data_IF_136116887889
#
_entry.id   IF_136116887889
#
_cell.length_a   1.000
_cell.length_b   1.000
_cell.length_c   1.000
_cell.angle_alpha   90.00
_cell.angle_beta   90.00
_cell.angle_gamma   90.00
#
_symmetry.space_group_name_H-M   'P 1'
#
loop_
_entity.id
_entity.type
_entity.pdbx_description
1 polymer ?
#
# COMPACT_ATOMS: atom_id res chain seq x y z
N UNK A 1 14.47 9.92 -23.58
CA UNK A 1 14.13 10.94 -23.58
C UNK A 1 12.68 10.75 -22.60
N UNK A 2 12.25 9.74 -22.26
CA UNK A 2 11.13 8.92 -21.64
C UNK A 2 11.49 8.94 -19.90
N UNK A 3 12.54 8.86 -19.65
CA UNK A 3 13.22 8.46 -18.16
C UNK A 3 13.20 9.84 -17.70
N UNK A 4 13.22 10.95 -18.25
CA UNK A 4 13.29 12.82 -17.77
C UNK A 4 12.66 13.26 -17.06
N UNK A 5 11.03 12.51 -16.86
CA UNK A 5 10.09 13.23 -16.49
C UNK A 5 9.28 12.42 -15.15
N UNK A 6 9.70 11.04 -14.68
CA UNK A 6 9.58 10.00 -13.65
C UNK A 6 10.26 10.85 -12.19
N UNK A 7 11.76 11.21 -12.80
CA UNK A 7 12.11 11.88 -11.38
C UNK A 7 11.66 13.12 -10.96
N UNK A 8 11.10 13.76 -11.00
CA UNK A 8 10.74 14.91 -10.93
C UNK A 8 9.72 15.08 -9.57
N UNK A 9 8.97 13.59 -9.72
CA UNK A 9 7.59 13.08 -9.14
C UNK A 9 8.61 12.09 -7.87
N UNK A 10 10.07 12.26 -7.78
CA UNK A 10 10.68 11.70 -6.79
C UNK A 10 11.26 13.03 -5.65
N UNK A 11 11.81 13.86 -6.13
CA UNK A 11 12.10 14.74 -5.49
C UNK A 11 10.52 15.60 -4.94
N UNK A 12 9.60 15.11 -5.30
CA UNK A 12 8.66 16.09 -4.32
C UNK A 12 8.11 15.03 -3.35
N UNK A 13 8.24 13.96 -4.10
CA UNK A 13 7.79 12.64 -2.62
C UNK A 13 8.81 12.90 -1.57
N UNK A 14 9.49 13.44 -1.38
CA UNK A 14 10.58 13.81 -0.43
C UNK A 14 10.20 14.92 0.69
N UNK A 15 9.12 15.91 -0.43
CA UNK A 15 8.76 16.93 0.58
C UNK A 15 6.91 17.02 1.36
N UNK A 16 6.42 15.74 0.67
CA UNK A 16 5.40 15.94 0.53
C UNK A 16 4.74 14.81 0.59
N UNK A 17 3.85 14.40 2.16
CA UNK A 17 3.06 12.63 2.60
C UNK A 17 2.64 12.23 1.37
N UNK A 18 2.91 10.85 1.21
CA UNK A 18 2.96 10.25 0.45
C UNK A 18 1.89 9.70 -0.32
N UNK A 19 1.48 10.38 -1.69
CA UNK A 19 0.31 10.93 -2.48
C UNK A 19 -0.62 10.25 -3.18
N UNK A 20 -1.20 8.93 -2.73
CA UNK A 20 -2.26 8.58 -3.64
C UNK A 20 -3.13 7.70 -2.87
N UNK A 21 -4.22 8.74 -3.15
CA UNK A 21 -5.65 7.92 -2.41
C UNK A 21 -6.86 7.51 -3.25
N UNK A 22 -6.55 7.43 -4.14
CA UNK A 22 -7.85 6.75 -5.69
C UNK A 22 -7.18 5.29 -5.77
N UNK A 23 -8.24 4.78 -5.83
CA UNK A 23 -8.15 3.14 -6.47
C UNK A 23 -8.69 3.00 -7.71
N UNK A 24 -7.85 2.86 -8.75
CA UNK A 24 -8.41 2.81 -9.99
C UNK A 24 -8.90 1.20 -9.99
N UNK A 25 -10.28 1.18 -10.39
CA UNK A 25 -11.14 0.03 -10.89
C UNK A 25 -11.80 0.05 -12.12
N UNK A 26 -11.36 -1.83 -12.76
CA UNK A 26 -12.14 -1.69 -13.92
C UNK A 26 -12.87 -2.68 -13.77
N UNK A 27 -13.95 -2.03 -14.92
CA UNK A 27 -15.82 -2.13 -14.69
C UNK A 27 -16.23 -2.67 -16.28
N UNK A 28 -17.62 -3.20 -15.96
CA UNK A 28 -18.33 -3.20 -17.14
C UNK A 28 -18.64 -2.07 -17.48
N UNK A 29 -18.29 -1.31 -18.80
CA UNK A 29 -19.28 -0.69 -19.21
C UNK A 29 -21.05 -0.69 -19.79
N UNK A 30 -21.35 0.30 -20.54
CA UNK A 30 -22.80 0.24 -20.88
C UNK A 30 -23.37 -0.64 -21.38
N UNK A 31 -22.47 -1.57 -22.27
CA UNK A 31 -22.48 -2.52 -23.09
C UNK A 31 -21.45 -3.44 -22.52
N UNK A 32 -22.09 -4.75 -22.17
CA UNK A 32 -21.24 -5.61 -21.08
C UNK A 32 -19.78 -6.19 -22.51
N UNK A 33 -19.88 -5.93 -23.41
CA UNK A 33 -18.55 -6.15 -24.68
C UNK A 33 -17.76 -4.87 -23.70
N UNK A 34 -17.44 -4.09 -23.35
CA UNK A 34 -16.26 -2.97 -23.29
C UNK A 34 -16.24 -2.60 -21.51
N UNK A 35 -14.96 -2.91 -21.25
CA UNK A 35 -14.20 -2.71 -19.83
C UNK A 35 -14.05 -1.31 -20.36
N UNK A 36 -14.58 -1.01 -18.74
CA UNK A 36 -14.39 0.96 -18.64
C UNK A 36 -13.06 0.84 -17.55
N UNK A 37 -11.73 1.98 -16.79
CA UNK A 37 -11.42 2.18 -15.86
C UNK A 37 -12.22 3.64 -15.61
N UNK A 38 -12.74 2.86 -13.95
CA UNK A 38 -13.10 4.25 -12.98
C UNK A 38 -12.09 4.64 -11.97
N UNK A 39 -12.10 5.66 -11.69
CA UNK A 39 -11.57 6.23 -10.39
C UNK A 39 -11.99 5.75 -8.80
N UNK A 40 -12.23 5.11 -7.84
CA UNK A 40 -12.49 5.65 -6.62
C UNK A 40 -11.82 6.76 -6.12
N UNK A 41 -12.69 7.19 -5.66
CA UNK A 41 -12.04 8.52 -5.13
C UNK A 41 -12.63 8.38 -2.98
N UNK A 42 -11.44 8.25 -2.67
CA UNK A 42 -11.43 8.08 -1.31
C UNK A 42 -11.21 9.03 -0.10
N UNK A 43 -12.06 8.95 0.91
CA UNK A 43 -11.62 10.04 1.95
C UNK A 43 -10.54 10.04 2.53
N UNK A 44 -9.35 10.97 2.53
CA UNK A 44 -8.26 10.97 3.18
C UNK A 44 -7.80 11.77 4.06
N UNK A 45 -7.39 11.34 5.16
CA UNK A 45 -7.07 12.13 6.85
C UNK A 45 -6.74 11.92 7.40
N UNK A 46 -5.17 11.93 6.35
CA UNK A 46 -3.85 11.96 7.05
C UNK A 46 -3.62 10.93 7.75
N UNK A 47 -3.60 9.37 7.67
CA UNK A 47 -4.08 8.59 8.47
C UNK A 47 -4.13 8.28 10.03
N UNK A 48 -5.76 9.12 9.93
CA UNK A 48 -6.05 9.32 11.12
C UNK A 48 -5.93 10.80 11.81
N UNK A 49 -5.27 11.65 11.27
CA UNK A 49 -5.06 13.03 11.70
C UNK A 49 -3.78 13.02 12.22
N UNK A 50 -3.15 14.07 12.64
CA UNK A 50 -2.04 14.75 13.67
C UNK A 50 -2.78 14.05 14.52
N UNK A 51 -3.77 13.38 15.14
CA UNK A 51 -3.99 12.50 16.50
C UNK A 51 -3.30 10.99 16.38
N UNK A 52 -3.33 10.38 14.96
CA UNK A 52 -2.93 9.39 14.37
C UNK A 52 -1.13 9.11 14.55
N UNK A 53 -0.70 9.92 13.99
CA UNK A 53 0.99 11.10 13.76
C UNK A 53 1.53 11.35 15.05
N UNK A 54 0.83 11.99 15.72
CA UNK A 54 1.27 12.63 16.86
C UNK A 54 0.45 12.53 18.28
N UNK A 55 -0.28 11.64 18.39
CA UNK A 55 -1.08 11.12 19.87
C UNK A 55 -1.91 12.59 19.99
N UNK A 56 -2.87 12.23 20.77
CA UNK A 56 -3.67 12.59 21.51
C UNK A 56 -3.20 13.77 22.23
N UNK A 57 -2.01 14.17 23.01
CA UNK A 57 -1.70 14.91 23.82
C UNK A 57 -0.82 16.18 23.18
N UNK A 58 -0.33 16.18 22.04
CA UNK A 58 0.60 17.41 21.22
C UNK A 58 -0.65 18.39 19.94
N UNK A 59 -1.09 19.15 21.28
CA UNK A 59 -2.35 20.04 21.54
C UNK A 59 -1.30 21.50 20.68
N UNK A 60 -0.02 21.28 19.91
CA UNK A 60 0.63 22.85 19.66
C UNK A 60 0.44 22.00 18.34
N UNK A 61 1.02 21.45 17.57
CA UNK A 61 1.05 20.81 16.35
C UNK A 61 -0.39 20.40 15.69
N UNK A 62 -1.20 20.07 16.15
CA UNK A 62 -2.87 20.00 16.37
C UNK A 62 -3.27 21.33 15.85
N UNK A 63 -2.59 22.82 16.68
CA UNK A 63 -3.56 23.88 15.88
C UNK A 63 -2.87 24.77 14.96
N UNK A 64 -1.99 24.44 14.06
CA UNK A 64 -1.82 25.50 12.77
C UNK A 64 -2.40 25.08 11.95
N UNK A 65 -3.28 26.21 11.41
CA UNK A 65 -3.99 26.58 10.37
C UNK A 65 -3.54 25.95 8.78
N UNK A 66 -1.97 25.89 9.06
CA UNK A 66 -1.71 25.32 7.59
C UNK A 66 -1.99 23.72 7.52
N UNK A 67 -1.91 22.68 8.60
CA UNK A 67 -1.87 21.36 8.29
C UNK A 67 -2.98 21.01 7.70
N UNK A 68 -4.34 21.82 8.24
CA UNK A 68 -5.66 21.66 7.97
C UNK A 68 -5.83 21.59 6.04
N UNK A 69 -5.07 22.39 5.70
CA UNK A 69 -4.90 23.09 4.36
C UNK A 69 -3.99 21.74 3.25
N UNK A 70 -3.02 21.49 4.25
CA UNK A 70 -2.23 20.03 3.44
C UNK A 70 -3.03 19.04 2.97
N UNK A 71 -3.59 18.83 4.03
CA UNK A 71 -4.78 17.47 3.68
C UNK A 71 -6.13 18.04 3.06
N UNK A 72 -6.43 18.84 2.87
CA UNK A 72 -7.35 19.46 1.80
C UNK A 72 -6.89 19.23 0.54
N UNK A 73 -5.42 19.72 0.47
CA UNK A 73 -4.43 19.74 -0.83
C UNK A 73 -4.46 18.08 -1.53
N UNK A 74 -4.08 17.68 -0.32
CA UNK A 74 -4.50 15.61 -0.44
C UNK A 74 -5.28 15.24 -1.11
N UNK A 75 -6.38 15.72 -0.46
CA UNK A 75 -7.88 15.08 -1.10
C UNK A 75 -7.90 15.85 -2.48
N UNK A 76 -7.57 16.69 -2.56
CA UNK A 76 -7.49 17.08 -4.09
C UNK A 76 -7.06 16.43 -5.04
N UNK A 77 -6.23 15.62 -4.78
CA UNK A 77 -4.72 14.58 -5.53
C UNK A 77 -6.01 13.56 -6.67
N UNK A 78 -6.47 12.90 -5.88
CA UNK A 78 -7.68 11.74 -6.85
C UNK A 78 -8.57 12.62 -7.54
N UNK A 79 -8.94 13.08 -7.25
CA UNK A 79 -9.97 14.46 -8.21
C UNK A 79 -9.77 15.07 -9.85
N UNK A 80 -8.11 15.38 -9.42
CA UNK A 80 -7.43 16.19 -9.91
C UNK A 80 -6.97 15.02 -11.26
N UNK A 81 -6.12 13.93 -10.70
CA UNK A 81 -5.71 12.76 -11.59
C UNK A 81 -6.68 12.20 -12.29
N UNK A 82 -7.96 11.71 -12.35
CA UNK A 82 -9.13 11.41 -12.67
C UNK A 82 -9.66 12.43 -13.73
N UNK A 83 -9.76 13.74 -13.10
CA UNK A 83 -10.17 15.18 -14.28
C UNK A 83 -9.38 14.88 -15.20
N UNK A 84 -8.02 15.27 -15.18
CA UNK A 84 -6.59 15.33 -16.42
C UNK A 84 -6.98 13.96 -17.26
N UNK A 85 -6.96 12.61 -16.52
CA UNK A 85 -7.23 11.27 -18.00
C UNK A 85 -8.30 11.15 -17.85
N UNK A 86 -9.22 11.93 -17.37
CA UNK A 86 -11.11 12.05 -17.97
C UNK A 86 -11.31 10.48 -17.60
N UNK A 87 -11.21 9.75 -16.64
CA UNK A 87 -11.61 8.79 -15.96
C UNK A 87 -12.70 9.38 -15.12
N UNK A 88 -13.89 8.08 -15.47
CA UNK A 88 -15.00 8.56 -14.07
C UNK A 88 -14.59 8.51 -12.87
N UNK A 89 -14.95 9.06 -12.22
CA UNK A 89 -14.86 8.77 -10.58
C UNK A 89 -16.03 8.77 -9.93
N UNK A 90 -16.21 7.88 -9.06
CA UNK A 90 -16.90 7.02 -7.98
C UNK A 90 -16.38 8.20 -6.43
N UNK A 91 -16.89 9.19 -5.87
CA UNK A 91 -16.71 9.91 -4.85
C UNK A 91 -17.26 8.94 -3.69
N UNK A 92 -16.65 8.63 -2.47
CA UNK A 92 -17.12 8.15 -1.76
C UNK A 92 -16.73 8.71 0.16
N UNK A 93 -17.66 8.58 0.93
CA UNK A 93 -17.52 9.21 2.10
C UNK A 93 -16.44 8.68 3.05
N UNK A 94 -16.14 7.11 2.95
CA UNK A 94 -15.37 6.20 3.33
C UNK A 94 -13.78 6.76 3.42
N UNK A 95 -12.84 6.58 4.60
CA UNK A 95 -11.80 7.34 4.80
C UNK A 95 -10.89 5.69 4.52
N UNK A 96 -10.14 5.74 3.38
CA UNK A 96 -9.49 4.99 3.07
C UNK A 96 -7.88 5.13 2.06
N UNK A 97 -6.84 4.33 2.59
CA UNK A 97 -5.92 4.69 1.65
C UNK A 97 -5.39 3.79 1.35
N UNK A 98 -4.91 3.58 -0.49
CA UNK A 98 -4.47 2.63 -0.64
C UNK A 98 -3.47 1.82 -0.26
N UNK A 99 -2.37 1.86 0.34
CA UNK A 99 -1.56 1.13 0.99
C UNK A 99 -2.35 0.33 1.93
N UNK A 100 -3.50 0.08 2.61
CA UNK A 100 -4.00 -0.33 3.34
C UNK A 100 -4.70 -1.43 3.13
N UNK A 101 -5.04 -1.59 1.84
CA UNK A 101 -5.82 -2.65 1.26
C UNK A 101 -4.81 -3.35 -0.27
N UNK A 102 -4.58 -4.62 -0.49
CA UNK A 102 -4.62 -5.03 -1.47
C UNK A 102 -5.34 -6.45 -2.31
N UNK A 103 -5.08 -6.17 -3.76
CA UNK A 103 -5.98 -6.94 -4.13
C UNK A 103 -5.39 -7.78 -4.89
N UNK A 104 -6.16 -9.01 -5.43
CA UNK A 104 -6.04 -10.43 -6.08
C UNK A 104 -6.17 -10.31 -8.18
N UNK A 105 -6.96 -9.36 -8.20
CA UNK A 105 -7.62 -9.01 -9.45
C UNK A 105 -8.49 -10.00 -9.47
N UNK A 106 -8.83 -11.07 -8.57
CA UNK A 106 -10.18 -12.63 -8.84
C UNK A 106 -11.01 -12.57 -7.49
N UNK A 107 -11.34 -11.17 -6.86
CA UNK A 107 -12.33 -11.07 -5.93
C UNK A 107 -11.77 -11.50 -4.16
N UNK A 108 -10.71 -11.29 -4.16
CA UNK A 108 -10.47 -10.92 -3.00
C UNK A 108 -9.33 -9.81 -2.73
N UNK A 109 -9.99 -9.16 -1.19
CA UNK A 109 -8.61 -8.44 -0.90
C UNK A 109 -8.36 -8.77 0.61
N UNK A 110 -6.96 -8.24 0.84
CA UNK A 110 -6.33 -8.67 2.30
C UNK A 110 -6.21 -7.07 2.55
N UNK A 111 -6.58 -6.86 4.21
CA UNK A 111 -5.81 -5.54 4.98
C UNK A 111 -5.67 -6.00 6.23
N UNK A 112 -5.57 -4.89 7.22
CA UNK A 112 -5.41 -4.85 8.26
C UNK A 112 -6.67 -4.62 9.26
N UNK A 113 -6.84 -5.68 10.43
CA UNK A 113 -7.62 -4.95 11.29
C UNK A 113 -7.47 -3.68 11.85
N UNK A 114 -5.94 -3.94 12.36
CA UNK A 114 -5.32 -2.60 13.07
C UNK A 114 -5.56 -1.30 12.40
N UNK A 115 -5.65 -1.25 10.98
CA UNK A 115 -5.86 -0.09 9.96
C UNK A 115 -6.80 0.47 10.04
N UNK A 116 -7.96 -0.56 9.34
CA UNK A 116 -9.08 -0.20 8.85
C UNK A 116 -10.21 0.15 9.93
N UNK A 117 -10.08 -0.96 11.31
CA UNK A 117 -10.88 -0.68 12.26
C UNK A 117 -10.35 0.33 12.97
N UNK A 118 -9.59 0.87 12.92
CA UNK A 118 -9.01 1.89 13.85
C UNK A 118 -9.61 3.29 14.07
N UNK A 119 -10.00 3.58 15.30
CA UNK A 119 -11.12 4.79 15.52
C UNK A 119 -10.89 6.06 14.95
N UNK A 120 -9.22 6.27 14.29
CA UNK A 120 -8.71 7.35 13.77
C UNK A 120 -9.58 7.31 12.18
N UNK A 121 -9.62 6.59 12.21
CA UNK A 121 -10.61 6.09 10.35
C UNK A 121 -11.81 6.45 10.46
N UNK A 122 -12.68 4.75 10.05
CA UNK A 122 -14.06 5.10 10.44
C UNK A 122 -14.49 4.45 11.13
N UNK A 123 -14.42 5.27 12.62
CA UNK A 123 -15.25 5.08 13.99
C UNK A 123 -16.88 4.76 14.32
N UNK A 124 -17.63 5.25 13.17
CA UNK A 124 -18.91 5.26 13.42
C UNK A 124 -19.57 4.19 12.45
N UNK A 125 -18.55 3.16 11.78
CA UNK A 125 -18.98 1.98 10.80
C UNK A 125 -18.03 0.71 11.78
N UNK A 126 -18.89 -0.39 11.82
CA UNK A 126 -18.70 -2.12 12.53
C UNK A 126 -17.69 -2.32 10.89
N UNK A 127 -17.02 -3.68 11.85
CA UNK A 127 -15.85 -3.93 10.88
C UNK A 127 -17.12 -4.86 9.65
N UNK A 128 -18.17 -5.47 9.79
CA UNK A 128 -18.64 -5.75 8.31
C UNK A 128 -19.16 -5.11 7.65
N UNK A 129 -20.01 -3.65 7.91
CA UNK A 129 -20.06 -2.35 7.19
C UNK A 129 -19.17 -1.57 6.04
N UNK A 130 -17.47 -1.93 7.11
CA UNK A 130 -16.37 -1.93 6.34
C UNK A 130 -15.81 -2.64 5.43
N UNK A 131 -16.54 -4.08 5.45
CA UNK A 131 -16.25 -5.04 4.69
C UNK A 131 -17.21 -4.98 3.45
N UNK A 132 -18.08 -4.83 3.79
CA UNK A 132 -19.29 -4.15 2.44
C UNK A 132 -18.71 -2.95 1.45
N UNK A 133 -18.67 -1.94 1.95
CA UNK A 133 -17.55 -0.78 1.21
C UNK A 133 -16.38 -1.25 0.62
N UNK A 134 -15.63 -2.47 1.09
CA UNK A 134 -14.41 -2.33 0.33
C UNK A 134 -15.02 -3.52 -0.49
N UNK A 135 -16.18 -4.20 -0.66
CA UNK A 135 -16.38 -5.10 -1.58
C UNK A 135 -17.24 -4.52 -2.81
N UNK A 136 -17.85 -3.62 -2.68
CA UNK A 136 -18.80 -2.31 -2.99
C UNK A 136 -18.03 -2.08 -3.81
N UNK A 137 -16.86 -1.73 -3.66
CA UNK A 137 -16.29 -0.14 -4.46
C UNK A 137 -15.40 -0.73 -5.25
N UNK A 138 -14.53 -2.24 -4.29
CA UNK A 138 -13.37 -2.87 -5.11
C UNK A 138 -14.10 -3.89 -6.30
N UNK A 139 -15.01 -3.73 -5.86
CA UNK A 139 -15.52 -5.55 -6.65
C UNK A 139 -15.19 -6.98 -6.31
N UNK A 140 -14.88 -6.96 -4.89
CA UNK A 140 -14.39 -8.63 -4.08
C UNK A 140 -15.37 -8.85 -3.65
N UNK A 141 -15.41 -10.18 -3.65
CA UNK A 141 -16.41 -11.03 -3.01
C UNK A 141 -16.32 -11.44 -1.55
N UNK A 142 -15.05 -11.46 -1.24
CA UNK A 142 -13.90 -11.92 -0.28
C UNK A 142 -13.06 -10.93 0.56
N UNK A 143 -13.14 -10.84 1.89
CA UNK A 143 -11.59 -9.85 2.31
C UNK A 143 -11.63 -10.69 3.62
N UNK A 144 -9.99 -10.76 3.60
CA UNK A 144 -9.21 -10.98 4.70
C UNK A 144 -8.24 -10.32 5.28
N UNK A 145 -8.67 -10.48 6.90
CA UNK A 145 -8.42 -9.90 7.85
C UNK A 145 -7.14 -10.34 8.46
N UNK A 146 -6.13 -9.75 8.10
CA UNK A 146 -4.99 -9.62 8.90
C UNK A 146 -5.06 -8.84 10.57
N UNK A 147 -4.75 -9.30 11.54
CA UNK A 147 -4.62 -8.94 12.83
C UNK A 147 -3.74 -7.68 13.20
N UNK A 148 -2.85 -7.65 12.38
CA UNK A 148 -1.67 -6.13 12.22
C UNK A 148 -0.50 -6.22 11.48
N UNK A 149 -0.41 -4.87 11.28
CA UNK A 149 0.46 -4.42 10.17
C UNK A 149 2.09 -4.76 11.02
N UNK A 150 2.89 -4.25 10.05
CA UNK A 150 4.32 -4.17 10.07
C UNK A 150 4.44 -3.48 11.53
N UNK A 151 5.38 -4.19 12.54
CA UNK A 151 5.73 -3.80 13.71
C UNK A 151 6.58 -2.09 13.24
N UNK A 152 6.46 -1.56 14.08
CA UNK A 152 7.10 -0.06 14.13
C UNK A 152 6.13 1.14 13.01
N UNK A 153 4.98 0.33 12.28
CA UNK A 153 4.13 0.85 11.44
C UNK A 153 2.84 1.43 11.95
N UNK A 154 2.63 1.94 13.22
CA UNK A 154 1.95 2.20 14.51
C UNK A 154 1.36 4.06 14.06
N UNK A 155 2.24 4.65 13.34
CA UNK A 155 2.29 5.76 12.53
C UNK A 155 0.93 5.92 11.64
N UNK A 156 0.72 5.31 10.68
CA UNK A 156 -0.04 4.91 9.62
C UNK A 156 -1.37 3.45 10.04
N UNK A 157 -1.28 2.86 11.26
CA UNK A 157 -2.19 2.02 11.43
C UNK A 157 -1.76 0.72 11.14
N UNK A 158 -0.54 0.83 11.06
CA UNK A 158 -0.34 -0.80 10.39
C UNK A 158 -0.93 -1.19 9.01
N UNK A 159 -0.33 -0.65 7.81
CA UNK A 159 -0.78 -1.01 6.67
C UNK A 159 -0.49 -2.00 6.13
N UNK A 160 -1.65 -3.01 5.38
CA UNK A 160 -0.89 -3.91 5.02
C UNK A 160 -0.11 -4.38 4.17
N UNK A 161 0.36 -3.61 3.21
CA UNK A 161 1.44 -3.19 2.32
C UNK A 161 2.98 -3.19 2.81
N UNK A 162 3.31 -2.87 3.78
CA UNK A 162 4.24 -3.22 4.93
C UNK A 162 4.29 -4.91 5.30
N UNK A 163 3.25 -5.31 5.19
CA UNK A 163 3.02 -6.60 5.64
C UNK A 163 3.05 -8.29 4.94
N UNK A 164 2.16 -8.01 3.78
CA UNK A 164 1.54 -8.81 2.94
C UNK A 164 1.37 -8.03 1.71
N UNK A 165 1.88 -8.74 0.34
CA UNK A 165 1.21 -8.24 -0.73
C UNK A 165 0.72 -9.48 -1.68
N UNK A 166 -0.46 -9.33 -2.50
CA UNK A 166 -0.37 -10.43 -3.58
C UNK A 166 1.05 -10.50 -4.72
N UNK A 167 1.00 -11.00 -4.95
CA UNK A 167 2.04 -11.65 -6.26
C UNK A 167 1.21 -12.06 -7.82
N UNK A 168 0.47 -12.93 -7.28
CA UNK A 168 -0.30 -13.48 -8.37
C UNK A 168 -1.67 -14.28 -7.47
N UNK A 169 -2.58 -14.48 -8.59
CA UNK A 169 -3.70 -15.54 -8.33
C UNK A 169 -3.52 -16.38 -7.05
N UNK A 170 -3.72 -16.70 -5.82
CA UNK A 170 -3.96 -17.40 -4.50
C UNK A 170 -2.13 -17.32 -3.73
N UNK A 171 -1.44 -16.23 -4.50
CA UNK A 171 -0.22 -16.58 -4.32
C UNK A 171 0.34 -14.97 -3.46
N UNK A 172 1.36 -14.92 -2.25
CA UNK A 172 0.82 -13.61 -0.97
C UNK A 172 2.88 -13.63 -1.10
N UNK A 173 3.21 -12.85 -0.59
CA UNK A 173 4.42 -12.40 -0.01
C UNK A 173 4.23 -11.64 1.51
N UNK A 174 4.48 -12.58 2.35
CA UNK A 174 4.27 -12.31 3.78
C UNK A 174 6.01 -11.99 4.68
N UNK A 175 5.72 -10.60 4.82
CA UNK A 175 7.10 -10.01 5.68
C UNK A 175 7.14 -10.60 6.55
N UNK A 176 8.45 -11.54 7.05
CA UNK A 176 8.62 -12.19 8.13
C UNK A 176 10.14 -12.34 8.60
N UNK A 177 10.34 -12.55 10.13
CA UNK A 177 11.06 -12.93 10.41
C UNK A 177 11.18 -14.06 11.66
N UNK A 178 12.22 -15.06 11.60
CA UNK A 178 12.39 -16.04 11.86
C UNK A 178 13.27 -15.88 13.54
N UNK A 179 13.65 -14.83 14.33
CA UNK A 179 14.17 -14.64 15.64
C UNK A 179 12.56 -14.08 16.12
N UNK A 180 12.34 -14.99 17.32
CA UNK A 180 11.23 -15.35 17.87
C UNK A 180 11.29 -14.15 18.99
N UNK A 181 12.54 -13.85 19.26
CA UNK A 181 12.96 -12.75 20.62
C UNK A 181 12.14 -11.29 19.75
N UNK A 182 12.19 -11.22 18.19
CA UNK A 182 11.96 -9.94 17.95
C UNK A 182 10.47 -9.53 17.67
N UNK A 183 9.93 -8.48 18.14
CA UNK A 183 8.50 -8.19 18.25
C UNK A 183 7.67 -8.34 16.75
N UNK A 184 8.42 -8.35 15.68
CA UNK A 184 7.81 -8.28 14.41
C UNK A 184 7.48 -10.06 13.93
N UNK A 185 8.00 -10.85 15.18
CA UNK A 185 7.70 -11.89 14.97
C UNK A 185 6.28 -12.31 15.45
N UNK A 186 6.07 -11.41 16.34
CA UNK A 186 4.56 -12.10 16.75
C UNK A 186 3.72 -11.48 15.90
N UNK A 187 3.63 -10.15 14.90
CA UNK A 187 3.05 -9.84 13.80
C UNK A 187 2.99 -10.86 12.52
N UNK A 188 4.27 -10.93 12.14
CA UNK A 188 4.46 -12.52 11.16
C UNK A 188 3.92 -13.64 10.97
N UNK A 189 4.11 -14.14 12.29
CA UNK A 189 2.91 -14.79 12.72
C UNK A 189 1.70 -15.42 12.87
N UNK A 190 0.89 -14.18 13.89
CA UNK A 190 -0.24 -14.09 13.20
C UNK A 190 -0.88 -13.79 11.91
N UNK A 191 0.28 -12.98 11.26
CA UNK A 191 -0.19 -13.07 9.67
C UNK A 191 -0.69 -14.35 9.21
N UNK A 192 0.68 -15.44 8.97
CA UNK A 192 0.97 -16.83 8.52
C UNK A 192 -0.61 -17.23 9.11
N UNK A 193 -0.76 -17.30 10.72
CA UNK A 193 -2.31 -18.11 10.72
C UNK A 193 -2.91 -17.74 9.67
N UNK A 194 -3.72 -16.63 10.11
CA UNK A 194 -4.71 -16.31 9.02
C UNK A 194 -4.45 -16.82 7.64
N UNK A 195 -3.62 -16.21 7.47
CA UNK A 195 -3.18 -17.10 5.46
C UNK A 195 -3.43 -18.41 4.89
N UNK A 196 -2.70 -19.19 6.21
CA UNK A 196 -2.40 -20.57 6.14
C UNK A 196 -4.04 -21.44 6.32
N UNK A 197 -4.95 -20.58 7.22
CA UNK A 197 -6.08 -21.13 7.59
C UNK A 197 -7.54 -20.64 6.83
N UNK A 198 -6.97 -19.46 5.84
CA UNK A 198 -8.33 -19.02 5.17
C UNK A 198 -7.70 -20.01 3.46
N UNK A 199 -9.13 -19.36 2.51
CA UNK A 199 -8.71 -19.44 1.23
C UNK A 199 -8.95 -17.93 0.72
N UNK A 200 -8.67 -17.79 -0.45
CA UNK A 200 -9.09 -16.68 -1.22
C UNK A 200 -11.05 -16.94 -1.75
N UNK A 201 -11.56 -15.56 -2.72
CA UNK A 201 -12.63 -15.89 -3.11
C UNK A 201 -12.76 -16.76 -3.94
N UNK A 202 -11.39 -17.53 -4.56
CA UNK A 202 -12.29 -18.77 -5.43
C UNK A 202 -12.00 -20.23 -4.69
N UNK A 203 -11.93 -20.05 -3.73
CA UNK A 203 -12.10 -21.40 -2.42
C UNK A 203 -10.37 -21.79 -2.89
N UNK A 204 -9.41 -21.60 -3.43
CA UNK A 204 -8.11 -21.87 -3.46
C UNK A 204 -7.49 -21.17 -1.96
N UNK A 205 -6.06 -22.50 -1.51
CA UNK A 205 -5.28 -22.56 -0.59
C UNK A 205 -4.27 -21.31 -0.63
N UNK A 206 -3.92 -20.47 -0.20
CA UNK A 206 -3.05 -19.57 -0.58
C UNK A 206 -1.86 -20.12 -0.29
N UNK A 207 -0.83 -19.83 -1.50
CA UNK A 207 0.79 -19.64 -1.33
C UNK A 207 1.19 -19.03 -0.64
N UNK A 208 1.75 -19.29 0.07
CA UNK A 208 2.51 -18.27 1.40
C UNK A 208 4.64 -18.11 1.10
N UNK A 209 4.53 -17.18 0.54
CA UNK A 209 6.03 -17.15 0.47
C UNK A 209 7.02 -15.90 1.64
N UNK A 210 7.30 -16.41 2.09
CA UNK A 210 8.05 -15.62 3.11
C UNK A 210 9.45 -14.75 2.60
N UNK A 211 9.22 -13.62 3.19
CA UNK A 211 10.83 -12.47 2.84
C UNK A 211 11.15 -11.95 4.34
N UNK A 212 12.37 -12.45 4.16
CA UNK A 212 12.93 -11.51 5.47
C UNK A 212 12.85 -9.92 5.74
N UNK A 213 12.09 -9.79 6.59
CA UNK A 213 12.70 -7.81 6.87
C UNK A 213 13.78 -7.25 6.98
N UNK A 214 14.35 -6.26 6.77
CA UNK A 214 15.60 -5.59 7.27
C UNK A 214 15.67 -5.84 8.68
N UNK A 215 17.16 -6.10 9.08
CA UNK A 215 17.65 -5.90 10.65
C UNK A 215 16.61 -4.75 10.99
N UNK A 216 16.87 -4.39 12.57
CA UNK A 216 16.13 -3.69 12.98
C UNK A 216 16.84 -1.95 12.80
N UNK A 217 15.90 -1.16 11.54
CA UNK A 217 16.46 0.23 11.06
C UNK A 217 15.93 0.94 12.79
N UNK A 218 16.61 1.85 12.66
CA UNK A 218 16.47 2.31 14.09
C UNK A 218 16.66 3.99 13.49
N UNK A 219 15.93 4.98 13.89
CA UNK A 219 16.52 6.83 13.97
C UNK A 219 17.52 6.81 14.75
N UNK A 220 18.28 7.65 14.59
CA UNK A 220 19.39 8.29 15.63
C UNK A 220 18.94 9.58 15.72
N UNK A 221 19.63 9.99 16.76
CA UNK A 221 18.59 11.55 17.49
C UNK A 221 19.39 12.77 16.12
N UNK A 222 20.75 12.40 15.91
CA UNK A 222 21.08 13.14 15.06
C UNK A 222 20.23 13.02 13.45
N UNK A 223 20.15 12.11 13.07
CA UNK A 223 19.09 12.15 11.67
C UNK A 223 17.45 12.76 12.22
N UNK A 224 17.27 12.56 13.18
CA UNK A 224 16.05 13.24 13.63
C UNK A 224 15.81 14.54 13.50
N UNK A 225 16.75 14.88 14.06
CA UNK A 225 17.25 16.76 13.76
C UNK A 225 16.63 17.57 13.15
N UNK A 226 16.53 17.44 11.60
CA UNK A 226 15.94 18.33 10.74
C UNK A 226 14.17 17.56 11.13
N UNK A 227 13.50 16.53 11.17
CA UNK A 227 12.62 16.19 11.55
C UNK A 227 11.82 17.05 12.42
N UNK A 228 12.56 17.32 13.73
CA UNK A 228 11.77 17.85 15.48
C UNK A 228 10.66 18.42 15.01
N UNK A 229 9.63 17.86 15.72
CA UNK A 229 8.17 18.18 15.33
C UNK A 229 7.25 17.19 15.20
N UNK A 230 8.12 16.16 14.14
CA UNK A 230 7.29 15.26 13.36
C UNK A 230 7.24 13.63 13.72
N UNK A 231 8.62 13.46 14.85
CA UNK A 231 8.53 12.03 15.44
C UNK A 231 9.28 12.14 16.70
N UNK A 232 8.75 10.99 17.44
CA UNK A 232 8.89 10.85 18.96
C UNK A 232 10.30 10.86 19.12
N UNK A 233 11.22 11.75 19.85
CA UNK A 233 12.59 11.35 19.55
C UNK A 233 12.78 10.28 20.66
N UNK A 234 13.78 8.71 19.84
CA UNK A 234 14.21 8.14 20.45
C UNK A 234 14.49 6.60 19.35
N UNK A 235 15.02 5.70 19.81
CA UNK A 235 15.49 4.27 19.25
C UNK A 235 14.39 3.42 18.29
N UNK A 236 13.64 3.88 18.20
CA UNK A 236 12.02 3.56 17.66
C UNK A 236 12.69 2.77 16.12
N UNK A 237 12.08 1.70 16.14
CA UNK A 237 11.89 0.75 14.62
C UNK A 237 11.21 1.37 13.80
N UNK A 238 12.04 1.64 12.74
CA UNK A 238 11.44 2.11 11.44
C UNK A 238 10.86 0.63 10.75
N UNK A 239 9.79 0.79 10.29
CA UNK A 239 8.86 0.17 9.39
C UNK A 239 9.30 -0.04 8.19
N UNK A 240 10.88 -0.71 8.20
CA UNK A 240 11.57 -1.19 6.82
C UNK A 240 11.01 -2.39 6.20
N UNK A 241 10.48 -2.81 4.86
CA UNK A 241 10.05 -3.92 4.40
C UNK A 241 10.15 -3.76 3.18
N UNK A 242 10.40 -4.98 2.97
CA UNK A 242 10.64 -5.49 1.35
C UNK A 242 9.71 -6.05 0.82
N UNK A 243 8.35 -5.93 1.12
CA UNK A 243 7.39 -5.79 0.58
C UNK A 243 6.68 -4.59 0.25
N UNK A 244 7.27 -3.49 0.61
CA UNK A 244 6.69 -1.95 0.36
C UNK A 244 7.22 -1.89 -1.20
N UNK A 245 7.71 -2.76 -2.38
CA UNK A 245 8.03 -2.73 -3.58
C UNK A 245 6.62 -2.35 -4.51
N UNK A 246 6.94 -1.67 -5.85
CA UNK A 246 6.29 -1.84 -6.84
C UNK A 246 6.20 -2.45 -8.10
N UNK A 247 5.38 -3.05 -8.42
CA UNK A 247 4.72 -3.75 -9.82
C UNK A 247 4.64 -2.85 -10.74
N UNK A 248 5.46 -2.73 -11.82
CA UNK A 248 5.20 -1.99 -13.37
C UNK A 248 5.14 -2.95 -14.29
N UNK A 249 4.92 -2.59 -15.46
CA UNK A 249 4.36 -3.78 -16.69
C UNK A 249 5.31 -4.93 -16.88
N UNK A 250 6.69 -4.56 -17.15
CA UNK A 250 8.08 -5.47 -16.99
C UNK A 250 9.14 -5.89 -15.93
N UNK A 251 8.98 -4.66 -14.66
CA UNK A 251 9.92 -4.62 -13.74
C UNK A 251 8.94 -4.83 -11.97
N UNK A 252 9.96 -5.00 -11.57
CA UNK A 252 9.76 -4.89 -9.90
C UNK A 252 10.38 -3.30 -9.35
N UNK A 253 10.18 -3.13 -9.02
CA UNK A 253 11.03 -1.95 -8.27
C UNK A 253 10.53 -1.55 -6.56
N UNK A 254 12.05 -2.35 -6.02
CA UNK A 254 11.66 -2.38 -4.16
C UNK A 254 12.99 -1.44 -3.81
N UNK A 255 13.11 -1.42 -2.62
CA UNK A 255 13.59 -0.90 -1.58
C UNK A 255 15.17 -1.91 -1.37
N UNK A 256 15.97 -0.85 -1.15
CA UNK A 256 17.25 -1.77 -0.62
C UNK A 256 17.61 -1.00 0.65
N UNK A 257 18.03 -1.57 1.48
CA UNK A 257 18.15 -0.59 3.06
C UNK A 257 19.85 -0.96 3.26
N UNK A 258 20.47 -1.07 2.63
CA UNK A 258 22.32 -1.46 3.10
C UNK A 258 22.09 -2.67 3.73
N UNK A 259 21.30 -3.20 3.93
CA UNK A 259 21.17 -4.39 4.84
C UNK A 259 21.33 -5.57 4.21
N UNK A 260 21.93 -7.03 5.50
CA UNK A 260 22.26 -8.17 4.75
C UNK A 260 21.05 -8.77 4.40
N UNK A 261 19.69 -8.76 4.03
CA UNK A 261 18.68 -9.25 3.96
C UNK A 261 18.72 -8.67 2.33
N UNK A 262 19.17 -7.79 2.59
CA UNK A 262 18.60 -6.62 0.51
C UNK A 262 19.15 -7.93 -0.96
N UNK A 263 20.27 -8.79 -0.73
CA UNK A 263 20.23 -9.77 -1.45
C UNK A 263 19.56 -10.97 -1.44
N UNK A 264 19.11 -11.23 -0.64
CA UNK A 264 17.89 -12.25 -0.39
C UNK A 264 16.54 -11.81 -0.58
N UNK A 265 15.94 -10.92 -0.81
CA UNK A 265 14.59 -10.00 -0.76
C UNK A 265 15.36 -9.74 -2.59
N UNK A 266 15.95 -9.29 -3.01
CA UNK A 266 16.13 -9.54 -4.20
C UNK A 266 15.80 -10.72 -4.97
N UNK A 267 16.62 -12.09 -4.50
CA UNK A 267 16.13 -13.60 -4.98
C UNK A 267 15.15 -13.95 -5.08
N UNK A 268 14.36 -13.28 -3.98
CA UNK A 268 12.84 -14.10 -3.83
C UNK A 268 11.90 -13.10 -4.57
N UNK A 269 12.12 -11.92 -5.06
CA UNK A 269 11.46 -11.02 -5.34
C UNK A 269 11.68 -11.55 -7.41
N UNK A 270 12.79 -11.97 -7.31
CA UNK A 270 13.10 -12.43 -8.90
C UNK A 270 12.41 -13.72 -9.05
N UNK A 271 12.60 -14.68 -8.02
CA UNK A 271 11.50 -15.96 -7.99
C UNK A 271 10.52 -15.61 -8.66
N UNK A 272 9.53 -14.57 -7.53
CA UNK A 272 8.10 -14.78 -7.67
C UNK A 272 7.60 -13.95 -8.73
N UNK A 273 8.47 -13.26 -9.35
CA UNK A 273 8.56 -12.50 -10.67
C UNK A 273 9.15 -12.63 -11.68
N UNK A 274 9.07 -14.30 -12.45
CA UNK A 274 10.59 -14.31 -13.45
C UNK A 274 10.47 -13.79 -15.08
N UNK A 275 8.91 -12.74 -14.22
CA UNK A 275 9.26 -12.22 -16.24
C UNK A 275 9.16 -10.98 -15.77
N UNK A 276 9.80 -10.18 -14.71
CA UNK A 276 10.33 -8.77 -14.85
C UNK A 276 11.36 -8.52 -14.04
N UNK A 277 12.16 -7.51 -14.50
CA UNK A 277 13.49 -7.10 -14.14
C UNK A 277 13.16 -6.95 -12.60
N UNK A 278 14.25 -6.92 -11.50
CA UNK A 278 14.25 -6.99 -10.11
C UNK A 278 15.09 -5.54 -10.21
N UNK A 279 14.66 -4.45 -9.96
CA UNK A 279 15.27 -3.10 -9.49
C UNK A 279 15.71 -3.14 -7.68
N UNK A 280 16.50 -3.18 -7.49
CA UNK A 280 16.38 -2.30 -6.14
C UNK A 280 17.19 -1.39 -5.90
N UNK A 281 16.26 -0.03 -5.15
CA UNK A 281 16.53 1.14 -4.89
C UNK A 281 17.38 1.06 -3.91
N UNK A 282 18.61 2.01 -3.60
CA UNK A 282 19.36 2.20 -2.98
C UNK A 282 18.99 3.64 -2.33
N UNK A 283 19.12 3.55 -0.95
CA UNK A 283 18.39 5.10 -0.45
C UNK A 283 16.86 4.66 0.21
N UNK A 284 16.46 2.90 0.53
CA UNK A 284 14.96 3.20 0.68
C UNK A 284 14.92 2.78 2.91
N UNK A 285 16.32 2.71 3.14
CA UNK A 285 16.62 3.46 4.54
C UNK A 285 15.63 4.90 4.82
N UNK A 286 16.30 5.80 3.66
CA UNK A 286 15.86 7.52 4.00
C UNK A 286 14.77 7.66 3.08
N UNK A 287 14.08 7.04 2.43
CA UNK A 287 12.62 7.18 2.44
C UNK A 287 11.72 6.39 3.92
N UNK A 288 12.00 5.45 3.89
CA UNK A 288 11.09 4.83 5.27
C UNK A 288 11.33 5.48 6.56
N UNK A 289 12.35 6.75 6.74
CA UNK A 289 12.33 8.22 7.71
C UNK A 289 11.47 8.68 7.40
N UNK A 290 10.63 8.90 5.89
CA UNK A 290 9.39 9.90 6.12
C UNK A 290 8.01 8.76 6.26
N UNK A 291 8.01 7.74 7.02
CA UNK A 291 6.85 6.65 7.13
C UNK A 291 6.52 6.27 6.10
N UNK A 292 7.33 5.38 5.27
CA UNK A 292 6.85 4.81 4.06
C UNK A 292 8.17 3.96 3.16
N UNK A 293 7.60 3.50 2.09
CA UNK A 293 9.14 3.03 0.57
C UNK A 293 8.27 3.39 -0.33
N UNK A 294 8.88 2.47 -1.51
CA UNK A 294 8.43 2.88 -2.80
C UNK A 294 6.73 2.65 -3.00
N UNK A 295 6.15 1.34 -2.67
CA UNK A 295 4.85 1.36 -2.74
C UNK A 295 3.81 2.48 -2.50
N UNK A 296 4.06 2.87 -0.99
CA UNK A 296 3.28 4.37 -0.57
C UNK A 296 4.02 5.15 -1.44
N UNK A 297 5.06 5.36 -2.47
CA UNK A 297 5.11 6.34 -3.08
C UNK A 297 4.40 6.55 -4.64
N UNK A 298 3.70 5.47 -5.06
CA UNK A 298 3.12 5.15 -6.28
C UNK A 298 1.84 4.81 -6.38
N UNK A 299 1.38 5.14 -7.24
CA UNK A 299 0.10 4.58 -7.87
C UNK A 299 -0.31 4.22 -9.18
N UNK A 300 -0.56 2.96 -9.43
CA UNK A 300 -1.27 2.42 -10.73
C UNK A 300 -1.90 2.63 -11.31
N UNK A 301 -1.86 3.19 -12.48
CA UNK A 301 -3.01 3.34 -13.65
C UNK A 301 -3.39 1.91 -14.90
N UNK A 302 -4.26 1.41 -14.26
CA UNK A 302 -4.06 -0.01 -15.44
C UNK A 302 -4.79 0.20 -16.74
N UNK A 303 -4.26 -0.34 -17.25
CA UNK A 303 -4.35 -0.44 -19.00
C UNK A 303 -6.15 -1.10 -18.99
N UNK A 304 -6.94 -0.50 -20.33
CA UNK A 304 -8.09 -1.57 -20.56
C UNK A 304 -7.59 -2.56 -20.89
N UNK A 305 -8.06 -3.76 -20.71
CA UNK A 305 -7.70 -4.49 -21.26
C UNK A 305 -8.88 -4.88 -22.55
N UNK A 306 -9.14 -4.83 -23.61
CA UNK A 306 -9.76 -4.85 -24.56
C UNK A 306 -10.90 -6.06 -24.00
N UNK A 307 -11.79 -6.30 -24.30
CA UNK A 307 -13.04 -7.63 -24.07
C UNK A 307 -12.18 -8.84 -24.37
N UNK A 308 -12.11 -10.39 -23.95
CA UNK A 308 -11.91 -11.35 -24.75
C UNK A 308 -12.30 -12.15 -26.17
N UNK A 309 -13.38 -10.80 -26.39
CA UNK A 309 -13.86 -11.52 -27.71
C UNK A 309 -13.01 -10.30 -28.69
N UNK A 310 -12.52 -9.55 -28.46
CA UNK A 310 -11.66 -8.52 -29.36
C UNK A 310 -10.60 -9.14 -29.65
N UNK A 311 -9.77 -9.62 -28.12
CA UNK A 311 -8.31 -10.73 -28.83
C UNK A 311 -8.39 -11.87 -29.96
N UNK A 312 -9.71 -12.37 -30.21
CA UNK A 312 -9.69 -13.44 -31.39
C UNK A 312 -10.08 -12.68 -32.31
N UNK A 313 -10.49 -11.35 -32.84
CA UNK A 313 -10.34 -10.37 -33.92
C UNK A 313 -9.18 -9.91 -34.43
N UNK A 314 -8.29 -9.91 -33.34
CA UNK A 314 -6.43 -9.42 -33.88
C UNK A 314 -5.92 -10.32 -34.24
N UNK A 315 -6.12 -12.08 -34.02
CA UNK A 315 -5.05 -13.05 -34.62
C UNK A 315 -5.20 -13.68 -35.91
N UNK A 316 -6.72 -12.72 -37.06
CA UNK A 316 -6.99 -12.90 -37.90
C UNK A 316 -6.53 -11.87 -39.31
N UNK A 317 -5.17 -10.87 -38.60
CA UNK A 317 -5.34 -9.81 -39.74
C UNK A 317 -3.82 -10.46 -39.22
N UNK A 318 -2.95 -11.44 -39.64
CA UNK A 318 -1.38 -11.12 -39.59
C UNK A 318 -0.87 -12.14 -40.58
#
# INVERSE_FOLDING_TARGET
VLWRKSLYSLELALLTHYLFYHQFVVREGDTRLRREIAGVDWQYNAYGGYNGLFGPEDHQLNRRKGHEEHITEDNLVARKVLELERIPRFETNFVLEGGSIHVDGEGTCITTEQCLCHGNRNPHMSKDEIENQLKTHLGVSKVIWLPKGLYGDEMISGHVDNICCFTGPSTVLLSWIDDKSDPQYEHSAAAFDVLSNTTDAKGRKLDIIKIHVPGPLCMTEEVAQPFLGSVALGQQRLAGSYVNFYIANGGVVAPAFGDKWDEEARKILEKVFPKHEVVMVEGGREIVLGGGNIHCATQQQPAVCPHPSDADTMEGQG
#
